data_IF_892101198012
#
_entry.id   IF_892101198012
#
_cell.length_a   1.000
_cell.length_b   1.000
_cell.length_c   1.000
_cell.angle_alpha   90.00
_cell.angle_beta   90.00
_cell.angle_gamma   90.00
#
_symmetry.space_group_name_H-M   'P 1'
#
loop_
_entity.id
_entity.type
_entity.pdbx_description
1 polymer ?
#
# COMPACT_ATOMS: atom_id res chain seq x y z
N UNK A 1 3.95 30.05 -10.25
CA UNK A 1 5.14 29.87 -9.47
C UNK A 1 5.79 30.70 -8.49
N UNK A 2 5.05 30.65 -7.08
CA UNK A 2 5.24 31.37 -6.08
C UNK A 2 6.57 31.26 -5.31
N UNK A 3 7.54 32.32 -5.46
CA UNK A 3 8.69 32.23 -4.63
C UNK A 3 8.53 32.33 -2.78
N UNK A 4 9.20 31.60 -2.07
CA UNK A 4 8.51 31.79 -0.66
C UNK A 4 10.37 32.00 0.08
N UNK A 5 10.23 33.07 0.80
CA UNK A 5 11.16 33.80 1.08
C UNK A 5 11.87 32.77 2.37
N UNK A 6 13.21 32.56 2.36
CA UNK A 6 13.69 31.14 3.35
C UNK A 6 15.15 31.96 3.86
N UNK A 7 15.29 31.48 5.02
CA UNK A 7 16.94 31.58 5.40
C UNK A 7 17.92 31.26 4.48
N UNK A 8 19.12 31.45 4.13
CA UNK A 8 19.86 30.79 3.41
C UNK A 8 21.01 30.14 4.72
N UNK A 9 20.91 30.52 5.68
CA UNK A 9 21.30 29.45 7.61
C UNK A 9 20.59 28.73 7.87
N UNK A 10 19.16 28.25 7.69
CA UNK A 10 18.77 27.36 8.06
C UNK A 10 18.67 26.21 8.10
N UNK A 11 18.95 25.59 9.08
CA UNK A 11 18.87 24.08 9.04
C UNK A 11 17.89 23.10 8.31
N UNK A 12 18.31 21.97 7.76
CA UNK A 12 17.28 21.16 6.24
C UNK A 12 15.88 20.86 6.87
N UNK A 13 16.04 20.75 8.76
CA UNK A 13 14.99 20.31 9.46
C UNK A 13 13.62 21.56 9.43
N UNK A 14 14.33 22.51 9.47
CA UNK A 14 13.63 24.50 9.22
C UNK A 14 13.09 24.68 7.93
N UNK A 15 13.87 23.92 6.89
CA UNK A 15 13.54 24.23 5.35
C UNK A 15 11.80 22.75 5.25
N UNK A 16 12.80 21.99 5.47
CA UNK A 16 11.23 20.96 5.53
C UNK A 16 9.67 21.41 6.34
N UNK A 17 10.13 21.67 6.84
CA UNK A 17 8.58 22.62 7.77
C UNK A 17 8.11 23.33 7.04
N UNK A 18 8.86 24.53 5.96
CA UNK A 18 8.38 25.57 5.35
C UNK A 18 7.93 24.46 3.83
N UNK A 19 8.81 23.86 3.64
CA UNK A 19 7.97 22.81 2.35
C UNK A 19 6.95 21.72 2.28
N UNK A 20 6.66 21.40 3.93
CA UNK A 20 5.24 21.37 4.71
C UNK A 20 4.31 21.55 4.35
N UNK A 21 4.72 23.06 4.85
CA UNK A 21 3.21 24.06 4.81
C UNK A 21 2.75 24.75 3.88
N UNK A 22 3.66 24.48 2.47
CA UNK A 22 3.44 25.13 1.66
C UNK A 22 3.11 23.59 -0.04
N UNK A 23 3.01 22.53 0.73
CA UNK A 23 2.85 21.36 0.06
C UNK A 23 1.55 21.47 -0.66
N UNK A 24 1.54 21.58 -1.93
CA UNK A 24 0.15 21.29 -2.42
C UNK A 24 0.10 19.68 -2.45
N UNK A 25 -1.52 19.82 -1.68
CA UNK A 25 -2.01 18.43 -1.95
C UNK A 25 -1.87 16.91 -2.99
N UNK A 26 -1.00 16.27 -2.76
CA UNK A 26 -0.92 15.62 -3.70
C UNK A 26 -2.52 14.97 -4.42
N UNK A 27 -2.33 15.53 -5.91
CA UNK A 27 -3.33 14.88 -6.77
C UNK A 27 -2.50 13.28 -7.47
N UNK A 28 -3.27 11.86 -7.19
CA UNK A 28 -2.82 10.76 -7.20
C UNK A 28 -3.92 10.71 -8.67
N UNK A 29 -3.18 10.14 -9.77
CA UNK A 29 -4.47 9.85 -10.85
C UNK A 29 -5.33 8.74 -10.64
N UNK A 30 -4.83 7.88 -9.55
CA UNK A 30 -5.61 6.34 -9.47
C UNK A 30 -6.72 7.18 -8.27
N UNK A 31 -6.12 8.31 -7.38
CA UNK A 31 -7.58 8.82 -7.08
C UNK A 31 -8.73 9.12 -7.82
N UNK A 32 -8.10 10.41 -8.39
CA UNK A 32 -9.28 11.15 -9.66
C UNK A 32 -9.67 10.05 -10.03
N UNK A 33 -9.63 8.84 -11.10
CA UNK A 33 -10.54 7.54 -11.34
C UNK A 33 -11.20 7.31 -10.58
N UNK A 34 -10.88 6.39 -9.66
CA UNK A 34 -11.54 6.14 -8.59
C UNK A 34 -12.90 6.66 -8.04
N UNK A 35 -12.05 7.89 -8.11
CA UNK A 35 -13.43 8.82 -7.68
C UNK A 35 -14.99 9.06 -8.33
N UNK A 36 -14.16 8.94 -9.99
CA UNK A 36 -14.97 9.79 -11.02
C UNK A 36 -15.88 8.24 -11.04
N UNK A 37 -15.57 7.14 -10.47
CA UNK A 37 -16.41 6.18 -10.98
C UNK A 37 -17.00 6.01 -9.12
N UNK A 38 -17.51 7.01 -8.44
CA UNK A 38 -17.99 6.56 -7.07
C UNK A 38 -16.96 5.42 -6.29
N UNK A 39 -16.04 5.60 -6.05
CA UNK A 39 -15.48 4.60 -5.41
C UNK A 39 -14.01 5.88 -4.54
N UNK A 40 -13.57 4.89 -3.43
CA UNK A 40 -13.18 5.49 -2.19
C UNK A 40 -11.49 4.35 -2.47
N UNK A 41 -10.62 5.77 -2.42
CA UNK A 41 -8.88 5.01 -2.15
C UNK A 41 -8.44 4.94 -0.73
N UNK A 42 -8.30 4.07 -0.58
CA UNK A 42 -7.32 4.11 0.89
C UNK A 42 -5.94 3.60 0.97
N UNK A 43 -5.12 4.56 1.03
CA UNK A 43 -3.76 3.89 1.27
C UNK A 43 -3.62 3.34 2.21
N UNK A 44 -2.17 2.63 2.38
CA UNK A 44 -1.84 1.69 3.42
C UNK A 44 -0.26 2.77 4.20
N UNK A 45 -0.12 2.70 4.83
CA UNK A 45 1.37 3.41 5.19
C UNK A 45 2.15 2.61 4.72
N UNK A 46 3.66 3.75 4.49
CA UNK A 46 4.95 3.26 3.72
C UNK A 46 5.57 1.93 4.47
N UNK A 47 6.09 1.00 4.15
CA UNK A 47 7.06 -0.26 3.94
C UNK A 47 5.60 -1.27 5.36
N UNK A 48 4.34 -1.63 5.16
CA UNK A 48 3.17 -2.10 5.55
C UNK A 48 2.94 -3.12 4.60
N UNK A 49 3.45 -3.87 3.92
CA UNK A 49 3.06 -5.10 3.06
C UNK A 49 2.04 -5.89 3.53
N UNK A 50 2.20 -6.30 4.86
CA UNK A 50 1.35 -6.97 5.76
C UNK A 50 -0.25 -6.31 5.94
N UNK A 51 -0.32 -4.76 5.54
CA UNK A 51 -1.84 -4.20 5.98
C UNK A 51 -2.57 -4.74 4.45
N UNK A 52 -1.89 -4.81 3.65
CA UNK A 52 -2.37 -5.45 2.12
C UNK A 52 -2.93 -6.72 1.64
N UNK A 53 -4.29 -7.20 1.74
CA UNK A 53 -4.37 -8.56 1.03
C UNK A 53 -4.19 -9.08 0.20
N UNK A 54 -3.81 -7.79 -0.91
CA UNK A 54 -3.17 -8.52 -2.08
C UNK A 54 -1.66 -9.09 -1.99
N UNK A 55 -1.07 -8.97 -1.44
CA UNK A 55 0.80 -8.79 -0.98
C UNK A 55 0.69 -10.51 -0.17
N UNK A 56 -0.26 -10.64 0.76
CA UNK A 56 -0.54 -12.08 1.52
C UNK A 56 -1.19 -13.44 0.30
N UNK A 57 -1.91 -12.60 -0.53
CA UNK A 57 -2.76 -13.82 -1.70
C UNK A 57 -1.12 -13.90 -2.42
N UNK A 58 -0.50 -12.84 -2.79
CA UNK A 58 0.70 -13.07 -3.99
C UNK A 58 1.60 -14.24 -3.38
N UNK A 59 2.10 -14.24 -2.03
CA UNK A 59 2.57 -14.75 -1.48
C UNK A 59 2.10 -16.52 -1.07
N UNK A 60 1.20 -16.21 -1.32
CA UNK A 60 0.50 -18.15 -1.72
C UNK A 60 0.96 -18.37 -3.11
N UNK A 61 0.94 -17.44 -3.82
CA UNK A 61 0.64 -18.02 -5.37
C UNK A 61 2.16 -18.24 -5.92
N UNK A 62 2.98 -16.71 -5.65
CA UNK A 62 4.36 -16.99 -5.20
C UNK A 62 5.07 -18.59 -4.76
N UNK A 63 4.68 -18.77 -3.64
CA UNK A 63 4.77 -20.01 -2.66
C UNK A 63 4.43 -21.47 -4.19
N UNK A 64 3.42 -21.09 -4.97
CA UNK A 64 3.11 -22.40 -5.39
C UNK A 64 3.93 -22.13 -6.70
N UNK A 65 4.08 -21.62 -7.27
CA UNK A 65 5.01 -21.58 -8.46
C UNK A 65 6.42 -21.74 -8.08
N UNK A 66 6.80 -21.21 -6.84
CA UNK A 66 8.13 -21.50 -6.52
C UNK A 66 8.91 -22.85 -6.05
N UNK A 67 7.17 -23.46 -5.50
CA UNK A 67 7.36 -25.24 -5.99
C UNK A 67 7.18 -26.03 -7.20
N UNK A 68 6.63 -25.25 -8.20
CA UNK A 68 6.54 -25.93 -9.08
C UNK A 68 7.03 -24.68 -10.47
N UNK A 69 8.08 -24.51 -10.46
CA UNK A 69 8.64 -23.43 -11.62
C UNK A 69 8.06 -23.30 -12.69
N UNK A 70 7.81 -22.05 -13.51
CA UNK A 70 7.17 -22.01 -14.85
C UNK A 70 8.22 -22.44 -15.56
N UNK A 71 7.91 -22.97 -17.10
CA UNK A 71 8.86 -23.14 -17.68
C UNK A 71 9.49 -21.74 -18.78
N UNK A 72 8.58 -21.13 -18.99
CA UNK A 72 8.42 -19.77 -19.86
C UNK A 72 7.56 -18.95 -19.11
N UNK A 73 7.52 -17.36 -20.05
CA UNK A 73 6.91 -16.34 -19.87
C UNK A 73 5.04 -16.92 -19.95
N UNK A 74 4.18 -17.43 -20.67
CA UNK A 74 3.19 -18.15 -20.98
C UNK A 74 2.25 -19.06 -20.12
N UNK A 75 3.51 -19.82 -19.55
CA UNK A 75 3.43 -21.15 -18.52
C UNK A 75 3.15 -19.93 -17.14
N UNK A 76 4.02 -19.20 -16.98
CA UNK A 76 4.18 -18.28 -15.64
C UNK A 76 2.58 -17.50 -15.48
N UNK A 77 2.41 -16.76 -16.81
CA UNK A 77 0.94 -16.20 -16.10
C UNK A 77 0.00 -17.01 -16.61
N UNK A 78 -0.51 -18.46 -17.02
CA UNK A 78 -1.08 -19.05 -16.85
C UNK A 78 -1.74 -19.82 -15.18
N UNK A 79 -0.04 -20.04 -14.63
CA UNK A 79 0.16 -20.60 -13.36
C UNK A 79 -0.64 -19.25 -12.44
N UNK A 80 -0.18 -18.09 -12.63
CA UNK A 80 -0.87 -16.96 -11.88
C UNK A 80 -1.83 -16.76 -11.82
N UNK A 81 -3.14 -16.73 -13.21
CA UNK A 81 -4.00 -16.98 -12.91
C UNK A 81 -4.91 -18.05 -12.39
N UNK A 82 -4.54 -19.01 -12.66
CA UNK A 82 -4.69 -20.61 -11.86
C UNK A 82 -4.26 -20.53 -10.78
N UNK A 83 -3.54 -20.10 -9.87
CA UNK A 83 -3.54 -19.37 -8.52
C UNK A 83 -4.37 -18.57 -8.05
N UNK A 84 -4.46 -17.47 -8.33
CA UNK A 84 -5.46 -16.46 -8.20
C UNK A 84 -6.53 -17.14 -8.06
N UNK A 85 -7.53 -18.15 -8.92
CA UNK A 85 -8.54 -18.72 -8.55
C UNK A 85 -8.40 -19.33 -8.06
N UNK A 86 -7.17 -20.78 -7.65
CA UNK A 86 -7.46 -21.50 -6.20
C UNK A 86 -7.22 -21.11 -5.13
N UNK A 87 -7.00 -19.53 -5.00
CA UNK A 87 -6.64 -19.10 -3.80
C UNK A 87 -8.28 -17.85 -3.38
N UNK A 88 -9.36 -18.50 -4.27
CA UNK A 88 -10.27 -17.81 -4.15
C UNK A 88 -11.14 -17.25 -3.05
N UNK A 89 -11.05 -18.28 -2.43
CA UNK A 89 -11.58 -18.41 -1.37
C UNK A 89 -10.67 -18.10 0.07
N UNK A 90 -9.61 -18.08 0.30
CA UNK A 90 -8.46 -17.48 0.86
C UNK A 90 -9.40 -16.02 0.83
N UNK A 91 -9.23 -15.03 -0.01
CA UNK A 91 -9.56 -14.10 0.44
C UNK A 91 -10.00 -13.37 1.64
N UNK A 92 -11.18 -14.22 1.86
CA UNK A 92 -11.73 -13.38 3.58
C UNK A 92 -11.44 -13.89 4.28
N UNK A 93 -10.40 -14.98 4.47
CA UNK A 93 -9.26 -14.91 5.57
C UNK A 93 -8.58 -13.96 5.83
N UNK A 94 -8.10 -14.07 4.83
CA UNK A 94 -6.96 -12.90 4.42
C UNK A 94 -7.27 -11.49 4.70
N UNK A 95 -8.11 -10.69 4.14
CA UNK A 95 -8.72 -10.08 4.73
C UNK A 95 -9.26 -9.36 6.20
N UNK A 96 -9.90 -10.88 6.71
CA UNK A 96 -9.81 -10.60 8.33
C UNK A 96 -8.87 -10.47 8.96
N UNK A 97 -7.70 -11.37 8.73
CA UNK A 97 -6.36 -11.50 9.41
C UNK A 97 -6.05 -10.30 8.66
N UNK A 98 -5.83 -9.18 8.13
CA UNK A 98 -5.18 -7.82 7.93
C UNK A 98 -5.94 -7.24 8.35
N UNK A 99 -7.49 -7.01 8.53
CA UNK A 99 -8.15 -5.93 10.16
C UNK A 99 -7.82 -6.38 11.39
N UNK A 100 -7.47 -7.76 11.41
CA UNK A 100 -6.79 -7.74 12.67
C UNK A 100 -5.53 -7.04 12.83
N UNK A 101 -4.84 -6.92 12.05
CA UNK A 101 -3.13 -6.25 12.04
C UNK A 101 -3.66 -4.60 11.81
N UNK A 102 -4.61 -3.81 11.30
CA UNK A 102 -5.37 -2.39 11.62
C UNK A 102 -5.47 -2.53 12.65
N UNK A 103 -6.30 -3.35 13.71
CA UNK A 103 -6.92 -2.81 14.94
C UNK A 103 -6.05 -3.06 15.89
N UNK A 104 -4.49 -3.85 15.64
CA UNK A 104 -3.33 -4.03 16.67
C UNK A 104 -2.61 -2.39 16.27
N UNK A 105 -2.39 -1.88 14.99
CA UNK A 105 -2.02 -0.64 14.42
C UNK A 105 -2.60 0.45 15.10
N UNK A 106 -3.59 0.52 15.25
CA UNK A 106 -4.69 1.00 15.90
C UNK A 106 -4.25 1.50 17.49
N UNK A 107 -4.73 0.12 18.50
CA UNK A 107 -4.57 0.48 19.92
C UNK A 107 -2.70 0.84 19.84
N UNK A 108 -1.66 0.24 19.13
CA UNK A 108 -0.48 0.35 19.23
C UNK A 108 -0.55 2.39 19.48
N UNK A 109 -0.97 2.56 17.99
CA UNK A 109 -1.19 3.93 18.00
C UNK A 109 -1.75 4.85 19.35
N UNK A 110 -2.89 4.52 20.16
CA UNK A 110 -3.28 4.92 20.95
C UNK A 110 -2.89 4.89 21.94
N UNK A 111 -1.85 3.84 22.49
CA UNK A 111 -0.92 3.87 23.64
C UNK A 111 0.00 4.46 23.65
N UNK A 112 1.00 5.40 22.45
CA UNK A 112 1.97 5.34 22.27
C UNK A 112 1.67 7.34 22.41
N UNK A 113 0.32 7.85 22.11
CA UNK A 113 -0.32 8.89 22.97
C UNK A 113 -0.28 9.68 24.01
N UNK A 114 -0.84 8.14 25.13
CA UNK A 114 -0.87 9.31 26.30
C UNK A 114 0.39 8.88 26.91
#
# INVERSE_FOLDING_TARGET
MVGHAFNPKATKAKLMEIVEQHAETSIYAATTIATSHGYLVYFTPPSHPTLQPIELIWGRVKGDIARRPAKNASDLVSRVMAGLEEHGKAWLSVYRHVQGKEDEDVALSAANAE
#
